data_IF_966918841489
#
_entry.id   IF_966918841489
#
_cell.length_a   1.000
_cell.length_b   1.000
_cell.length_c   1.000
_cell.angle_alpha   90.00
_cell.angle_beta   90.00
_cell.angle_gamma   90.00
#
_symmetry.space_group_name_H-M   'P 1'
#
loop_
_entity.id
_entity.type
_entity.pdbx_description
1 polymer ?
#
# COMPACT_ATOMS: atom_id res chain seq x y z
N UNK A 1 -20.47 -9.05 -16.09
CA UNK A 1 -20.78 -7.52 -15.48
C UNK A 1 -20.49 -7.29 -14.47
N UNK A 2 -19.36 -6.49 -14.01
CA UNK A 2 -18.72 -5.96 -12.80
C UNK A 2 -19.44 -5.26 -12.03
N UNK A 3 -20.02 -5.68 -10.49
CA UNK A 3 -20.65 -5.07 -9.44
C UNK A 3 -19.62 -3.88 -8.86
N UNK A 4 -19.80 -3.36 -8.56
CA UNK A 4 -19.22 -2.41 -6.76
C UNK A 4 -18.58 -3.64 -6.04
N UNK A 5 -17.60 -3.20 -5.92
CA UNK A 5 -16.68 -3.94 -5.14
C UNK A 5 -16.22 -4.83 -5.58
N UNK A 6 -16.17 -5.56 -6.76
CA UNK A 6 -15.41 -6.50 -7.80
C UNK A 6 -14.21 -6.26 -7.97
N UNK A 7 -13.77 -7.54 -7.67
CA UNK A 7 -11.67 -7.48 -8.41
C UNK A 7 -11.35 -7.76 -9.52
N UNK A 8 -12.65 -8.02 -10.27
CA UNK A 8 -12.80 -8.49 -11.41
C UNK A 8 -11.83 -8.06 -12.45
N UNK A 9 -12.30 -6.93 -12.79
CA UNK A 9 -11.55 -6.17 -13.78
C UNK A 9 -10.15 -5.53 -13.46
N UNK A 10 -9.87 -5.26 -12.50
CA UNK A 10 -8.43 -5.05 -11.90
C UNK A 10 -8.07 -5.74 -12.09
N UNK A 11 -8.04 -6.90 -11.85
CA UNK A 11 -7.20 -8.36 -11.62
C UNK A 11 -6.73 -8.61 -13.04
N UNK A 12 -7.90 -8.44 -14.03
CA UNK A 12 -8.03 -9.02 -15.18
C UNK A 12 -6.48 -7.67 -16.08
N UNK A 13 -6.69 -6.59 -15.35
CA UNK A 13 -6.19 -5.99 -16.48
C UNK A 13 -4.13 -5.73 -15.59
N UNK A 14 -3.93 -6.01 -14.05
CA UNK A 14 -2.94 -5.40 -13.11
C UNK A 14 -2.69 -6.99 -12.09
N UNK A 15 -1.54 -7.77 -11.90
CA UNK A 15 -1.01 -8.68 -11.90
C UNK A 15 -0.83 -8.00 -10.08
N UNK A 16 -1.98 -8.02 -9.11
CA UNK A 16 -1.84 -7.93 -8.34
C UNK A 16 -1.82 -8.89 -7.03
N UNK A 17 -0.93 -8.69 -6.13
CA UNK A 17 -0.73 -9.97 -5.01
C UNK A 17 -2.35 -10.40 -4.53
N UNK A 18 -2.87 -9.56 -4.48
CA UNK A 18 -4.50 -9.69 -3.88
C UNK A 18 -5.44 -10.60 -4.58
N UNK A 19 -5.41 -10.48 -6.09
CA UNK A 19 -6.03 -11.45 -6.86
C UNK A 19 -5.72 -13.00 -7.09
N UNK A 20 -4.70 -13.25 -6.24
CA UNK A 20 -4.69 -14.73 -6.50
C UNK A 20 -5.25 -14.98 -4.80
N UNK A 21 -5.84 -14.83 -3.97
CA UNK A 21 -7.09 -14.46 -2.93
C UNK A 21 -7.92 -14.24 -2.68
N UNK A 22 -8.36 -13.81 -4.47
CA UNK A 22 -10.11 -13.47 -4.19
C UNK A 22 -10.64 -13.34 -5.39
N UNK A 23 -11.73 -13.68 -5.45
CA UNK A 23 -12.88 -13.66 -6.59
C UNK A 23 -13.80 -15.54 -6.46
N UNK A 24 -13.61 -15.74 -7.66
CA UNK A 24 -14.52 -16.84 -8.38
C UNK A 24 -13.56 -18.08 -8.04
N UNK A 25 -14.11 -19.69 -7.32
CA UNK A 25 -13.18 -20.52 -7.40
C UNK A 25 -13.05 -21.44 -8.82
N UNK A 26 -12.08 -21.17 -9.34
CA UNK A 26 -11.69 -22.14 -10.22
C UNK A 26 -11.53 -24.07 -10.38
N UNK A 27 -12.75 -23.92 -10.85
CA UNK A 27 -13.38 -25.33 -11.48
C UNK A 27 -11.92 -26.72 -11.18
N UNK A 28 -10.44 -25.83 -11.99
CA UNK A 28 -9.89 -27.15 -12.56
C UNK A 28 -8.64 -27.31 -11.32
N UNK A 29 -8.75 -26.20 -9.99
CA UNK A 29 -7.88 -26.42 -9.10
C UNK A 29 -8.17 -26.53 -7.91
N UNK A 30 -9.50 -25.96 -7.54
CA UNK A 30 -10.53 -25.66 -6.33
C UNK A 30 -10.00 -24.52 -5.29
N UNK A 31 -9.36 -24.00 -6.72
CA UNK A 31 -8.80 -22.23 -5.15
C UNK A 31 -9.98 -21.37 -5.88
N UNK A 32 -9.50 -19.90 -4.86
CA UNK A 32 -10.20 -19.09 -5.08
C UNK A 32 -8.96 -17.75 -6.17
N UNK A 33 -9.23 -17.12 -7.04
CA UNK A 33 -8.18 -16.43 -7.37
C UNK A 33 -8.96 -15.80 -8.86
N UNK A 34 -8.06 -14.75 -9.05
CA UNK A 34 -8.30 -13.82 -10.73
C UNK A 34 -6.69 -14.08 -11.67
N UNK A 35 -6.79 -14.49 -12.38
CA UNK A 35 -5.67 -14.86 -13.27
C UNK A 35 -5.75 -13.02 -14.15
N UNK A 36 -4.28 -12.58 -14.20
CA UNK A 36 -4.52 -11.15 -15.22
C UNK A 36 -4.12 -12.02 -16.64
N UNK A 37 -4.81 -10.91 -17.77
CA UNK A 37 -4.50 -11.23 -19.02
C UNK A 37 -2.87 -10.75 -19.38
N UNK A 38 -2.42 -10.30 -18.43
CA UNK A 38 -0.88 -10.00 -18.85
C UNK A 38 -0.11 -9.73 -18.00
N UNK A 39 0.68 -10.30 -17.84
CA UNK A 39 1.51 -10.16 -16.54
C UNK A 39 3.29 -10.07 -17.02
N UNK A 40 4.25 -9.04 -16.65
CA UNK A 40 5.50 -9.58 -16.73
C UNK A 40 6.00 -11.23 -16.54
N UNK A 41 6.96 -11.03 -17.47
CA UNK A 41 7.54 -12.51 -17.98
C UNK A 41 8.24 -12.81 -16.85
N UNK A 42 8.10 -14.20 -16.54
CA UNK A 42 8.72 -14.86 -15.44
C UNK A 42 10.25 -15.06 -15.79
N UNK A 43 11.15 -14.92 -15.10
CA UNK A 43 13.05 -15.51 -15.11
C UNK A 43 13.01 -16.35 -14.88
N UNK A 44 13.85 -17.64 -15.47
CA UNK A 44 14.25 -19.00 -14.58
C UNK A 44 15.74 -18.45 -14.48
N UNK A 45 16.57 -18.55 -13.63
CA UNK A 45 17.90 -18.51 -12.58
C UNK A 45 18.18 -19.35 -11.82
N UNK A 46 18.99 -20.50 -12.36
CA UNK A 46 19.32 -21.55 -10.97
C UNK A 46 18.63 -21.63 -10.09
N UNK A 47 17.70 -22.51 -11.02
CA UNK A 47 16.74 -23.60 -10.55
C UNK A 47 15.66 -23.27 -9.59
N UNK A 48 15.84 -21.27 -9.63
CA UNK A 48 14.23 -20.93 -9.15
C UNK A 48 13.54 -20.08 -10.27
N UNK A 49 12.63 -19.85 -10.18
CA UNK A 49 11.72 -18.92 -10.72
C UNK A 49 10.83 -17.62 -9.99
N UNK A 50 11.71 -16.80 -10.41
CA UNK A 50 11.37 -15.49 -10.26
C UNK A 50 10.40 -15.05 -10.56
N UNK A 51 9.48 -14.52 -9.94
CA UNK A 51 7.70 -13.91 -10.42
C UNK A 51 8.30 -12.58 -10.95
N UNK A 52 7.73 -12.05 -11.96
CA UNK A 52 7.88 -10.70 -12.01
C UNK A 52 9.22 -9.78 -12.12
N UNK A 53 9.93 -10.47 -12.68
CA UNK A 53 11.33 -9.67 -12.57
C UNK A 53 11.93 -8.82 -12.57
N UNK A 54 10.70 -7.89 -13.38
CA UNK A 54 10.74 -6.43 -13.86
C UNK A 54 10.15 -5.93 -12.47
N UNK A 55 9.17 -6.23 -11.52
CA UNK A 55 8.63 -5.41 -10.93
C UNK A 55 9.45 -5.54 -9.67
N UNK A 56 9.78 -6.99 -9.60
CA UNK A 56 10.96 -7.21 -8.34
C UNK A 56 12.56 -6.12 -8.92
N UNK A 57 13.67 -5.68 -9.91
CA UNK A 57 13.73 -4.66 -9.97
C UNK A 57 13.45 -3.56 -9.99
N UNK A 58 12.58 -2.64 -9.96
CA UNK A 58 11.61 -1.63 -9.63
C UNK A 58 11.50 -1.21 -7.78
N UNK A 59 11.07 -2.50 -7.12
CA UNK A 59 11.24 -2.37 -5.73
C UNK A 59 12.64 -2.13 -5.25
N UNK A 60 13.11 -2.87 -6.19
CA UNK A 60 15.07 -2.69 -5.25
C UNK A 60 15.46 -1.16 -5.46
N UNK A 61 14.82 -0.74 -6.84
CA UNK A 61 15.60 0.94 -7.21
C UNK A 61 14.66 1.89 -6.26
N UNK A 62 13.39 1.51 -5.97
CA UNK A 62 12.17 2.02 -5.24
C UNK A 62 13.55 2.14 -3.57
N UNK A 63 13.67 1.03 -3.20
CA UNK A 63 14.22 0.62 -2.02
C UNK A 63 15.90 1.69 -1.43
N UNK A 64 16.55 1.29 -2.47
CA UNK A 64 17.57 2.65 -2.88
C UNK A 64 17.51 3.87 -2.80
N UNK A 65 16.70 4.28 -3.46
CA UNK A 65 15.73 5.79 -3.62
C UNK A 65 15.08 6.40 -2.41
N UNK A 66 14.84 5.17 -1.50
CA UNK A 66 14.09 5.66 -0.08
C UNK A 66 14.96 5.75 0.74
N UNK A 67 16.15 4.66 0.80
CA UNK A 67 17.52 5.02 1.75
C UNK A 67 17.67 6.37 1.37
N UNK A 68 18.42 6.54 0.08
CA UNK A 68 19.13 8.23 -0.28
C UNK A 68 17.93 9.46 0.06
N UNK A 69 16.33 9.26 0.09
CA UNK A 69 15.70 10.11 0.64
C UNK A 69 15.56 10.40 2.13
N UNK A 70 15.85 9.14 2.80
CA UNK A 70 15.61 9.47 4.11
C UNK A 70 16.98 10.43 4.64
N UNK A 71 18.12 9.50 4.29
CA UNK A 71 19.46 10.51 4.54
C UNK A 71 19.76 11.71 4.16
N UNK A 72 18.92 12.59 3.26
CA UNK A 72 18.93 13.89 2.96
C UNK A 72 17.66 14.50 3.95
N UNK A 73 16.17 13.92 4.24
CA UNK A 73 15.70 14.40 5.01
C UNK A 73 16.48 14.79 6.36
N UNK A 74 17.70 13.14 6.47
CA UNK A 74 17.93 14.02 8.13
C UNK A 74 18.78 14.60 8.01
N UNK A 75 19.80 14.89 7.29
CA UNK A 75 20.63 16.03 6.96
C UNK A 75 20.45 17.34 7.00
N UNK A 76 19.15 17.78 6.75
CA UNK A 76 18.41 19.02 6.94
C UNK A 76 17.75 19.56 8.74
N UNK A 77 18.55 20.60 9.12
CA UNK A 77 18.40 20.65 10.67
C UNK A 77 17.49 21.70 10.83
N UNK A 78 16.30 22.50 9.75
CA UNK A 78 16.04 23.11 10.27
C UNK A 78 14.48 23.03 9.19
N UNK A 79 13.41 22.06 9.31
CA UNK A 79 12.59 21.87 7.99
C UNK A 79 11.37 21.21 8.77
N UNK A 80 10.19 22.25 8.32
CA UNK A 80 8.59 22.02 9.23
C UNK A 80 8.30 20.64 8.68
N UNK A 81 7.55 19.78 9.71
CA UNK A 81 7.13 18.63 9.36
C UNK A 81 8.16 17.38 9.48
N UNK A 82 9.83 17.56 9.46
CA UNK A 82 10.69 16.45 9.39
C UNK A 82 10.25 15.04 9.80
N UNK A 83 10.15 15.31 11.62
CA UNK A 83 9.56 13.64 11.73
C UNK A 83 8.67 12.77 11.56
N UNK A 84 7.69 13.89 10.84
CA UNK A 84 6.15 13.04 10.41
C UNK A 84 6.66 12.56 8.94
N UNK A 85 7.25 12.81 8.01
CA UNK A 85 7.69 12.65 6.90
C UNK A 85 8.46 11.31 6.85
N UNK A 86 9.31 11.23 7.45
CA UNK A 86 10.51 10.23 8.01
C UNK A 86 9.44 8.91 8.39
N UNK A 87 8.37 9.18 8.59
CA UNK A 87 7.47 8.12 9.47
C UNK A 87 6.68 7.51 8.11
N UNK A 88 6.97 8.29 7.40
CA UNK A 88 5.90 7.79 5.83
C UNK A 88 7.19 7.07 5.25
N UNK A 89 8.42 7.58 5.29
CA UNK A 89 9.75 6.88 4.51
C UNK A 89 9.92 5.30 5.02
N UNK A 90 9.42 5.96 6.36
CA UNK A 90 9.86 4.11 6.93
C UNK A 90 8.81 3.42 6.81
N UNK A 91 7.45 3.56 6.59
CA UNK A 91 6.68 2.54 6.42
C UNK A 91 6.19 2.76 4.53
N UNK A 92 7.12 3.38 4.19
CA UNK A 92 7.13 3.14 2.50
C UNK A 92 8.10 2.15 2.25
N UNK A 93 9.42 2.08 3.05
CA UNK A 93 10.68 1.21 3.09
C UNK A 93 9.86 0.15 3.71
N UNK A 94 8.95 -0.24 4.32
CA UNK A 94 8.85 -1.43 4.77
C UNK A 94 7.71 -2.09 3.81
N UNK A 95 6.86 -1.42 3.52
CA UNK A 95 5.95 -1.78 2.27
C UNK A 95 6.58 -1.88 0.82
N UNK A 96 7.13 -0.92 0.86
CA UNK A 96 8.25 -1.61 -0.76
C UNK A 96 8.89 -3.35 -0.65
N UNK A 97 9.80 -3.57 0.74
CA UNK A 97 10.27 -4.41 1.53
C UNK A 97 9.40 -5.88 1.32
N UNK A 98 8.67 -5.38 1.60
CA UNK A 98 7.21 -6.41 1.78
C UNK A 98 6.39 -6.73 0.71
N UNK A 99 5.96 -5.86 -0.46
CA UNK A 99 5.89 -5.92 -1.72
C UNK A 99 6.71 -6.66 -2.89
N UNK A 100 8.51 -6.70 -2.39
CA UNK A 100 9.47 -7.57 -2.85
C UNK A 100 9.33 -8.58 -2.93
N UNK A 101 9.21 -9.41 -1.82
CA UNK A 101 8.79 -10.49 -0.97
C UNK A 101 8.01 -11.29 -1.88
N UNK A 102 6.87 -10.35 -1.77
CA UNK A 102 5.52 -11.12 -2.20
C UNK A 102 5.34 -10.91 -3.87
N UNK A 103 5.79 -10.49 -4.46
CA UNK A 103 5.97 -10.20 -5.97
C UNK A 103 6.80 -11.22 -6.54
N UNK A 104 8.40 -10.84 -6.41
CA UNK A 104 9.36 -11.93 -6.50
C UNK A 104 8.85 -13.64 -6.11
N UNK A 105 8.09 -13.81 -5.60
CA UNK A 105 7.36 -15.15 -5.53
C UNK A 105 8.27 -15.99 -4.19
N UNK A 106 8.86 -15.20 -3.48
CA UNK A 106 9.54 -15.73 -2.29
C UNK A 106 8.44 -15.90 -1.32
N UNK A 107 7.58 -16.06 -1.15
CA UNK A 107 6.30 -16.76 -0.58
C UNK A 107 5.09 -17.28 -1.88
N UNK A 108 5.50 -18.14 -2.63
CA UNK A 108 4.52 -18.83 -3.43
C UNK A 108 3.35 -18.44 -3.36
N UNK A 109 2.12 -17.94 -4.18
CA UNK A 109 1.27 -18.68 -4.49
C UNK A 109 0.73 -19.28 -4.27
N UNK A 110 -0.52 -19.32 -3.50
CA UNK A 110 -1.14 -20.58 -3.17
C UNK A 110 -0.71 -21.39 -1.47
N UNK A 111 0.39 -21.07 -1.64
CA UNK A 111 0.83 -21.70 -0.22
C UNK A 111 0.07 -20.83 1.23
N UNK A 112 0.03 -21.70 2.46
CA UNK A 112 -0.65 -21.28 3.33
C UNK A 112 -0.35 -20.05 3.96
N UNK A 113 1.09 -19.55 3.96
CA UNK A 113 1.30 -18.04 4.28
C UNK A 113 1.29 -17.09 3.38
N UNK A 114 0.97 -17.79 2.37
CA UNK A 114 0.71 -16.21 1.01
C UNK A 114 -0.51 -15.49 1.60
N UNK A 115 -1.57 -15.37 2.08
CA UNK A 115 -2.68 -14.70 2.00
C UNK A 115 -2.45 -13.75 3.40
N UNK A 116 -1.52 -14.24 4.18
CA UNK A 116 -0.69 -13.39 5.53
C UNK A 116 0.14 -12.28 5.27
N UNK A 117 1.20 -12.83 4.50
CA UNK A 117 1.77 -11.76 3.45
C UNK A 117 0.98 -10.40 2.34
N UNK A 118 0.45 -11.20 2.00
CA UNK A 118 -0.49 -10.15 0.63
C UNK A 118 -1.56 -9.04 1.96
N UNK A 119 -1.92 -9.57 3.31
CA UNK A 119 -2.85 -8.62 4.18
C UNK A 119 -1.78 -8.11 4.85
N UNK A 120 -0.41 -8.68 5.13
CA UNK A 120 0.58 -6.92 5.47
C UNK A 120 0.75 -6.34 4.49
N UNK A 121 0.97 -6.23 3.19
CA UNK A 121 1.47 -5.79 2.20
C UNK A 121 -0.17 -4.51 2.22
N UNK A 122 -1.27 -4.90 1.97
CA UNK A 122 -2.27 -4.10 2.54
C UNK A 122 -2.40 -3.53 3.22
N UNK A 123 -2.48 -3.92 5.04
CA UNK A 123 -2.33 -3.35 5.94
C UNK A 123 -1.48 -2.16 5.52
N UNK A 124 -0.14 -2.23 5.01
CA UNK A 124 1.23 -1.07 4.58
C UNK A 124 0.82 -0.35 3.61
N UNK A 125 -0.13 -0.74 2.50
CA UNK A 125 -0.38 0.42 1.84
C UNK A 125 -1.41 1.34 2.35
N UNK A 126 -2.25 0.98 3.17
CA UNK A 126 -3.73 1.62 3.89
C UNK A 126 -2.72 2.82 4.68
N UNK A 127 -2.04 2.16 5.62
CA UNK A 127 -1.03 3.26 7.07
C UNK A 127 -0.69 3.93 6.22
N UNK A 128 0.16 3.83 4.62
CA UNK A 128 0.74 4.60 3.83
C UNK A 128 0.22 5.66 3.67
N UNK A 129 -0.91 5.95 3.04
CA UNK A 129 -1.65 6.64 2.44
C UNK A 129 -2.08 7.26 3.96
N UNK A 130 -2.94 6.66 4.66
CA UNK A 130 -3.46 7.45 6.52
C UNK A 130 -2.38 8.24 7.09
N UNK A 131 -1.01 8.00 6.82
CA UNK A 131 0.51 9.03 7.01
C UNK A 131 0.55 10.07 6.20
N UNK A 132 0.39 9.56 4.73
CA UNK A 132 0.49 10.70 3.32
C UNK A 132 -0.97 11.54 4.22
N UNK A 133 -1.82 11.30 4.09
CA UNK A 133 -3.12 12.15 4.43
C UNK A 133 -2.90 13.24 6.17
N UNK A 134 -2.17 12.74 7.30
CA UNK A 134 -1.86 13.46 8.49
C UNK A 134 -1.11 14.40 8.03
N UNK A 135 0.29 14.10 7.33
CA UNK A 135 1.35 15.09 6.66
C UNK A 135 0.82 15.98 6.00
N UNK A 136 -0.41 15.88 5.18
CA UNK A 136 -0.11 16.82 4.55
C UNK A 136 -0.95 17.84 5.64
N UNK A 137 -2.48 17.91 6.35
CA UNK A 137 -2.40 18.63 7.44
C UNK A 137 -1.21 19.22 8.48
N UNK A 138 -0.26 18.79 8.38
CA UNK A 138 0.89 19.92 8.81
C UNK A 138 1.68 20.84 8.04
N UNK A 139 1.08 20.44 6.76
CA UNK A 139 1.28 21.86 6.52
C UNK A 139 0.75 23.23 6.64
N UNK A 140 -0.52 23.24 6.72
CA UNK A 140 -1.28 24.22 7.28
C UNK A 140 -0.88 24.86 9.25
N UNK A 141 0.11 23.92 9.14
CA UNK A 141 -0.13 24.23 10.96
C UNK A 141 -1.01 23.81 11.45
N UNK A 142 -1.75 23.47 11.36
CA UNK A 142 -2.72 22.97 12.50
C UNK A 142 -2.87 22.16 13.62
N UNK A 143 -1.38 22.18 13.54
CA UNK A 143 -1.16 21.34 15.02
C UNK A 143 0.52 21.24 14.88
N UNK A 144 1.09 21.53 15.89
CA UNK A 144 2.27 22.16 16.34
C UNK A 144 3.14 21.05 15.51
N UNK A 145 4.16 21.37 14.59
CA UNK A 145 5.17 20.06 14.17
C UNK A 145 6.51 19.99 15.06
N UNK A 146 6.77 18.38 15.06
CA UNK A 146 7.97 18.02 15.75
C UNK A 146 7.74 18.23 16.70
N UNK A 147 6.28 18.27 17.69
CA UNK A 147 5.64 18.06 19.05
C UNK A 147 5.77 16.18 19.39
N UNK A 148 5.88 15.57 20.35
CA UNK A 148 5.91 14.50 20.44
C UNK A 148 3.98 14.19 20.41
N UNK A 149 3.36 14.93 20.58
CA UNK A 149 2.17 14.09 20.14
C UNK A 149 1.68 14.60 18.49
N UNK A 150 1.99 15.58 17.87
CA UNK A 150 2.37 15.25 16.51
C UNK A 150 2.44 13.93 15.90
N UNK A 151 3.63 13.63 16.38
CA UNK A 151 4.40 12.36 15.83
C UNK A 151 3.08 11.27 16.49
N UNK A 152 3.28 10.96 17.67
CA UNK A 152 2.65 10.05 18.03
C UNK A 152 0.92 9.32 17.60
N UNK A 153 -0.05 10.74 17.60
CA UNK A 153 -1.09 10.88 16.82
C UNK A 153 -0.73 9.95 15.85
N UNK A 154 -0.06 10.75 14.79
CA UNK A 154 0.41 10.11 13.20
C UNK A 154 0.80 8.82 13.29
N UNK A 155 1.57 8.61 14.32
CA UNK A 155 2.07 6.71 14.14
C UNK A 155 0.76 5.65 14.76
N UNK A 156 -0.16 6.35 16.01
CA UNK A 156 -1.46 5.63 16.52
C UNK A 156 -2.35 5.42 15.46
N UNK A 157 -2.85 6.76 14.40
CA UNK A 157 -3.45 6.62 13.09
C UNK A 157 -3.30 5.45 12.28
N UNK A 158 -2.02 5.68 11.70
CA UNK A 158 -0.99 4.42 10.68
C UNK A 158 -1.17 3.32 11.01
N UNK A 159 -0.89 3.25 12.43
CA UNK A 159 -1.39 1.78 12.67
C UNK A 159 -2.67 1.35 13.26
N UNK A 160 -3.26 2.33 13.27
CA UNK A 160 -5.05 1.50 13.42
C UNK A 160 -5.47 1.29 11.79
N UNK A 161 -5.07 2.20 11.06
CA UNK A 161 -5.09 2.11 9.32
C UNK A 161 -4.32 0.96 9.16
N UNK A 162 -3.45 0.65 9.22
CA UNK A 162 -2.84 -0.59 9.12
C UNK A 162 -3.83 -2.09 9.72
N UNK A 163 -3.96 -1.71 10.72
CA UNK A 163 -4.80 -2.65 12.17
C UNK A 163 -6.25 -3.40 11.13
N UNK A 164 -7.08 -2.21 10.76
CA UNK A 164 -8.06 -2.26 10.12
C UNK A 164 -8.16 -3.28 8.88
N UNK A 165 -7.32 -2.14 7.46
CA UNK A 165 -6.66 -3.49 6.69
C UNK A 165 -6.42 -4.43 6.35
N UNK A 166 -5.31 -4.99 7.34
CA UNK A 166 -4.62 -6.23 7.83
C UNK A 166 -5.79 -7.12 7.76
N UNK A 167 -6.32 -7.19 9.18
CA UNK A 167 -7.81 -7.78 9.92
C UNK A 167 -8.96 -7.95 9.03
N UNK A 168 -9.28 -7.06 8.10
CA UNK A 168 -10.36 -7.24 6.52
C UNK A 168 -9.78 -8.13 5.73
N UNK A 169 -8.44 -7.68 5.16
CA UNK A 169 -8.16 -8.59 4.47
C UNK A 169 -7.50 -10.21 4.45
N UNK A 170 -7.55 -10.16 5.88
CA UNK A 170 -7.46 -11.43 6.48
C UNK A 170 -8.40 -12.19 6.46
N UNK A 171 -9.52 -11.43 7.13
CA UNK A 171 -11.22 -12.27 6.98
C UNK A 171 -11.81 -12.51 6.37
N UNK A 172 -11.37 -11.90 4.91
CA UNK A 172 -11.75 -11.82 3.34
C UNK A 172 -11.37 -12.85 2.82
N UNK A 173 -9.95 -13.08 2.82
CA UNK A 173 -9.32 -14.38 2.36
C UNK A 173 -9.27 -15.74 3.07
N UNK A 174 -9.40 -15.55 4.44
CA UNK A 174 -9.47 -17.00 5.20
C UNK A 174 -11.42 -17.10 4.97
N UNK A 175 -12.04 -16.47 4.89
CA UNK A 175 -13.90 -16.42 5.07
C UNK A 175 -14.15 -16.24 6.22
N UNK A 176 -13.41 -15.82 7.12
CA UNK A 176 -13.60 -15.72 8.62
C UNK A 176 -14.70 -13.99 8.80
N UNK A 177 -15.68 -14.19 9.79
CA UNK A 177 -16.27 -13.41 10.24
C UNK A 177 -17.41 -12.85 9.76
N UNK A 178 -17.88 -13.67 8.38
CA UNK A 178 -18.81 -13.23 7.37
C UNK A 178 -18.14 -12.66 6.06
N UNK A 179 -16.95 -12.66 5.89
CA UNK A 179 -16.61 -12.03 4.82
C UNK A 179 -15.85 -13.33 4.18
N UNK A 180 -16.13 -13.70 2.77
CA UNK A 180 -15.73 -14.34 1.99
C UNK A 180 -14.64 -14.02 0.87
N UNK A 181 -13.92 -14.71 -0.01
CA UNK A 181 -12.88 -13.90 -0.88
C UNK A 181 -13.93 -14.18 -2.09
N UNK A 182 -15.64 -14.40 -2.21
CA UNK A 182 -15.86 -14.24 -3.24
C UNK A 182 -17.12 -12.98 -3.08
N UNK A 183 -16.95 -12.25 -1.94
CA UNK A 183 -17.56 -11.22 -1.60
C UNK A 183 -16.63 -10.39 -1.35
N UNK A 184 -16.36 -9.29 -1.80
CA UNK A 184 -14.99 -8.73 -1.89
C UNK A 184 -15.51 -7.45 -1.43
N UNK A 185 -16.53 -6.45 -1.22
CA UNK A 185 -17.02 -5.56 -0.62
C UNK A 185 -16.82 -4.78 0.00
N UNK A 186 -16.05 -5.58 1.19
CA UNK A 186 -15.83 -4.99 2.39
C UNK A 186 -14.11 -4.63 2.23
N UNK A 187 -13.26 -5.49 1.45
CA UNK A 187 -11.92 -5.37 1.07
C UNK A 187 -11.83 -4.15 0.06
N UNK A 188 -12.62 -3.90 -0.98
CA UNK A 188 -12.64 -3.23 -1.62
C UNK A 188 -12.86 -1.66 -1.09
N UNK A 189 -13.90 -1.59 -0.21
CA UNK A 189 -14.09 -0.09 0.53
C UNK A 189 -13.13 -0.07 1.78
N UNK A 190 -12.43 -0.56 2.11
CA UNK A 190 -11.31 -0.53 3.54
C UNK A 190 -10.13 0.26 2.43
N UNK A 191 -9.76 -1.16 1.15
CA UNK A 191 -8.43 -0.58 0.68
C UNK A 191 -8.76 0.21 -0.52
N UNK A 192 -9.29 0.76 -1.50
CA UNK A 192 -9.76 1.20 -2.76
C UNK A 192 -10.40 2.21 -2.13
N UNK A 193 -11.49 2.14 -1.85
CA UNK A 193 -12.61 3.80 -1.63
C UNK A 193 -11.36 4.67 -0.45
N UNK A 194 -11.45 4.14 0.40
CA UNK A 194 -11.29 4.97 1.72
C UNK A 194 -9.96 5.54 1.13
N UNK A 195 -8.88 4.89 0.72
CA UNK A 195 -7.66 5.17 0.38
C UNK A 195 -7.80 6.63 -0.82
N UNK A 196 -8.68 6.35 -1.69
CA UNK A 196 -9.00 7.55 -2.74
C UNK A 196 -9.00 8.46 -2.36
N UNK A 197 -10.14 8.43 -0.98
CA UNK A 197 -11.09 9.74 -0.93
C UNK A 197 -9.85 10.53 0.04
N UNK A 198 -8.93 9.50 0.95
CA UNK A 198 -7.58 9.99 1.40
C UNK A 198 -6.56 10.82 0.68
N UNK A 199 -6.21 9.84 -0.21
CA UNK A 199 -5.29 10.79 -1.56
C UNK A 199 -6.25 11.81 -2.11
N UNK A 200 -7.24 11.91 -2.20
CA UNK A 200 -8.02 13.08 -3.28
C UNK A 200 -7.96 14.33 -2.10
N UNK A 201 -7.79 13.94 -1.08
CA UNK A 201 -8.04 14.98 0.09
C UNK A 201 -6.76 15.94 0.49
N UNK A 202 -5.90 14.58 0.26
CA UNK A 202 -4.46 15.09 0.84
C UNK A 202 -3.92 16.43 -1.08
N UNK A 203 -4.42 15.44 -1.93
CA UNK A 203 -3.70 16.25 -2.89
C UNK A 203 -4.83 17.54 -3.40
N UNK A 204 -5.32 18.08 -3.11
CA UNK A 204 -6.71 19.18 -2.49
C UNK A 204 -5.81 20.32 -1.64
N UNK A 205 -5.47 19.55 -0.69
CA UNK A 205 -4.57 20.39 0.46
C UNK A 205 -3.10 20.49 0.08
N UNK A 206 -2.41 19.92 -0.89
CA UNK A 206 -0.99 20.57 -1.07
C UNK A 206 -1.17 21.45 -2.35
N UNK A 207 -2.49 21.12 -3.44
CA UNK A 207 -2.26 22.33 -4.17
C UNK A 207 -2.65 23.49 -3.96
N UNK A 208 -3.93 23.63 -2.62
CA UNK A 208 -3.93 25.06 -1.84
C UNK A 208 -2.98 25.38 -0.65
N UNK A 209 -2.13 25.14 -0.41
CA UNK A 209 -1.00 25.42 0.55
C UNK A 209 0.13 25.74 -0.69
N UNK A 210 0.34 24.97 -1.55
CA UNK A 210 0.99 25.87 -2.74
C UNK A 210 0.35 27.15 -3.27
N UNK A 211 -0.96 26.98 -3.80
CA UNK A 211 -1.58 28.22 -4.66
C UNK A 211 -1.80 29.47 -3.35
N UNK A 212 -2.44 29.19 -2.54
CA UNK A 212 -2.78 29.74 -1.60
C UNK A 212 -1.76 30.47 -0.50
N UNK A 213 -0.98 29.85 0.12
CA UNK A 213 -0.13 29.52 1.49
C UNK A 213 1.11 30.49 1.23
N UNK A 214 1.95 29.04 0.36
CA UNK A 214 3.26 29.68 0.00
C UNK A 214 3.69 30.68 -1.05
N UNK A 215 2.25 30.67 -2.14
CA UNK A 215 2.18 31.92 -2.95
C UNK A 215 3.42 31.26 -3.98
N UNK A 216 4.30 30.56 -4.27
CA UNK A 216 5.41 29.86 -4.54
C UNK A 216 5.32 29.84 -6.01
N UNK A 217 4.39 30.45 -6.81
CA UNK A 217 4.40 30.44 -8.16
C UNK A 217 5.42 30.73 -9.44
N UNK A 218 6.24 29.58 -9.69
CA UNK A 218 7.40 29.62 -10.80
C UNK A 218 7.29 31.03 -11.26
N UNK A 219 7.95 32.05 -11.06
CA UNK A 219 7.82 32.90 -11.92
C UNK A 219 7.98 33.32 -13.66
#
# INVERSE_FOLDING_TARGET
MSGFGDFTSICENAPLPLCANVGPTLPATNRVGIEPDCYARNIALANTIIFEGAASAMHIVALIMTIVMILHVRSKFTAVGRKEILSFFYIYMLLTFISLVVDAGVVPPASGPFPYFVSIQNGLSNALVTCLLINGFVGFQLYEDGTPLSVWMMRICSLVAFAISFLVSLATFKGWAGLNPTNTVGLFVVLYLLNAIELFIYVGMQVILVTRTLHDRWP
#
